data_IF_335683182210
#
_entry.id   IF_335683182210
#
_cell.length_a   1.000
_cell.length_b   1.000
_cell.length_c   1.000
_cell.angle_alpha   90.00
_cell.angle_beta   90.00
_cell.angle_gamma   90.00
#
_symmetry.space_group_name_H-M   'P 1'
#
loop_
_entity.id
_entity.type
_entity.pdbx_description
1 polymer ?
#
# COMPACT_ATOMS: atom_id res chain seq x y z
N UNK A 1 -22.25 -11.67 52.94
CA UNK A 1 -22.82 -11.20 51.28
C UNK A 1 -23.75 -10.78 50.99
N UNK A 2 -24.11 -9.71 50.04
CA UNK A 2 -23.48 -9.68 48.97
C UNK A 2 -21.91 -8.44 48.34
N UNK A 3 -21.81 -8.54 47.26
CA UNK A 3 -22.10 -9.27 45.96
C UNK A 3 -20.57 -8.80 44.86
N UNK A 4 -20.60 -10.03 44.13
CA UNK A 4 -19.35 -10.45 43.27
C UNK A 4 -18.95 -8.55 42.89
N UNK A 5 -18.04 -8.36 42.72
CA UNK A 5 -16.84 -7.40 41.76
C UNK A 5 -16.99 -8.38 40.51
N UNK A 6 -17.03 -8.51 39.67
CA UNK A 6 -16.91 -8.64 38.00
C UNK A 6 -15.72 -7.84 37.79
N UNK A 7 -14.51 -8.36 38.02
CA UNK A 7 -13.79 -7.81 37.37
C UNK A 7 -13.15 -8.05 35.62
N UNK A 8 -13.36 -6.94 35.07
CA UNK A 8 -13.82 -7.06 33.72
C UNK A 8 -12.33 -8.05 32.88
N UNK A 9 -12.88 -8.73 31.97
CA UNK A 9 -12.64 -9.23 30.61
C UNK A 9 -11.63 -8.47 30.08
N UNK A 10 -10.22 -8.22 30.82
CA UNK A 10 -9.36 -7.65 29.53
C UNK A 10 -9.34 -8.29 28.36
N UNK A 11 -10.00 -7.50 27.58
CA UNK A 11 -9.52 -8.09 25.60
C UNK A 11 -8.16 -7.46 26.05
N UNK A 12 -7.91 -8.43 25.68
CA UNK A 12 -6.09 -8.12 25.24
C UNK A 12 -6.13 -7.57 23.72
N UNK A 13 -5.41 -6.06 23.98
CA UNK A 13 -5.50 -5.29 22.96
C UNK A 13 -4.59 -5.90 22.01
N UNK A 14 -3.58 -6.42 22.10
CA UNK A 14 -2.51 -6.47 21.20
C UNK A 14 -2.36 -7.98 21.09
N UNK A 15 -2.14 -8.92 19.98
CA UNK A 15 -1.61 -10.14 19.63
C UNK A 15 0.07 -9.74 19.13
N UNK A 16 0.72 -10.63 19.53
CA UNK A 16 1.82 -10.32 18.54
C UNK A 16 1.44 -10.99 16.51
N UNK A 17 0.76 -10.02 15.93
CA UNK A 17 0.92 -10.28 14.77
C UNK A 17 1.43 -9.47 13.54
N UNK A 18 2.56 -8.96 13.25
CA UNK A 18 2.89 -8.29 12.19
C UNK A 18 2.57 -6.79 12.07
N UNK A 19 3.95 -6.31 12.89
CA UNK A 19 4.44 -4.93 12.42
C UNK A 19 5.10 -5.02 11.16
N UNK A 20 4.55 -5.32 9.99
CA UNK A 20 4.54 -5.20 8.67
C UNK A 20 4.62 -3.38 8.83
N UNK A 21 5.36 -2.93 8.01
CA UNK A 21 5.33 -1.84 7.65
C UNK A 21 4.34 -1.42 6.35
N UNK A 22 3.19 -0.84 6.83
CA UNK A 22 2.32 -1.08 5.83
C UNK A 22 1.76 -0.28 5.00
N UNK A 23 2.89 0.10 3.76
CA UNK A 23 2.60 0.80 2.90
C UNK A 23 1.55 0.32 2.07
N UNK A 24 0.42 1.20 2.61
CA UNK A 24 -1.37 0.46 1.84
C UNK A 24 -1.19 1.96 1.10
N UNK A 25 -1.05 1.64 -0.17
CA UNK A 25 -1.29 2.65 -1.29
C UNK A 25 -2.53 2.58 -2.00
N UNK A 26 -3.61 3.36 -1.02
CA UNK A 26 -4.82 3.47 -0.95
C UNK A 26 -5.12 4.89 -1.94
N UNK A 27 -4.57 5.18 -3.08
CA UNK A 27 -4.71 6.30 -3.77
C UNK A 27 -6.30 6.34 -3.62
N UNK A 28 -6.91 7.76 -3.06
CA UNK A 28 -7.71 8.80 -3.64
C UNK A 28 -8.09 10.53 -2.70
N UNK A 29 -7.91 10.92 -4.70
CA UNK A 29 -8.25 12.19 -4.28
C UNK A 29 -9.85 13.18 -5.49
N UNK A 30 -10.67 13.17 -4.15
CA UNK A 30 -11.85 13.62 -4.97
C UNK A 30 -11.87 15.02 -5.01
N UNK A 31 -12.48 15.68 -6.04
CA UNK A 31 -12.67 16.76 -6.23
C UNK A 31 -13.01 17.80 -4.69
N UNK A 32 -12.80 19.28 -5.10
CA UNK A 32 -13.19 20.11 -3.93
C UNK A 32 -14.69 20.15 -3.75
N UNK A 33 -14.68 20.09 -2.23
CA UNK A 33 -16.23 20.05 -1.88
C UNK A 33 -16.97 21.30 -2.34
N UNK A 34 -18.25 20.74 -3.26
CA UNK A 34 -18.64 21.73 -3.26
C UNK A 34 -20.23 21.18 -2.16
N UNK A 35 -20.99 21.89 -1.65
CA UNK A 35 -21.97 21.45 -0.20
C UNK A 35 -22.76 20.71 -0.85
N UNK A 36 -22.83 19.20 0.12
CA UNK A 36 -23.91 18.50 -0.17
C UNK A 36 -24.02 17.23 0.42
N UNK A 37 -24.49 17.09 1.62
CA UNK A 37 -25.52 15.44 1.26
C UNK A 37 -24.62 14.27 2.10
N UNK A 38 -24.63 13.85 3.13
CA UNK A 38 -24.13 12.65 4.36
C UNK A 38 -24.56 11.21 3.45
N UNK A 39 -23.34 10.49 3.31
CA UNK A 39 -23.16 9.06 2.53
C UNK A 39 -22.04 8.75 2.99
N UNK A 40 -22.07 7.27 3.53
CA UNK A 40 -20.78 6.89 3.84
C UNK A 40 -19.98 6.38 2.64
N UNK A 41 -19.24 7.74 2.48
CA UNK A 41 -18.13 7.41 0.86
C UNK A 41 -17.82 5.80 0.89
N UNK A 42 -18.17 5.62 0.09
CA UNK A 42 -17.30 4.67 -0.92
C UNK A 42 -16.00 5.53 -1.37
N UNK A 43 -14.86 5.55 -0.96
CA UNK A 43 -13.69 5.53 -1.84
C UNK A 43 -13.77 5.46 -3.03
N UNK A 44 -14.22 6.64 -3.87
CA UNK A 44 -14.48 6.22 -5.40
C UNK A 44 -13.01 5.91 -6.18
N UNK A 45 -12.84 4.84 -5.83
CA UNK A 45 -11.81 4.39 -6.82
C UNK A 45 -11.74 5.35 -7.92
N UNK A 46 -10.07 5.59 -8.00
CA UNK A 46 -9.48 6.40 -9.08
C UNK A 46 -9.56 5.60 -10.21
N UNK A 47 -9.59 6.54 -11.18
CA UNK A 47 -9.78 5.97 -12.63
C UNK A 47 -8.48 5.37 -12.86
N UNK A 48 -8.59 3.68 -13.96
CA UNK A 48 -7.38 3.25 -13.93
C UNK A 48 -6.57 3.56 -14.70
N UNK A 49 -5.09 3.76 -15.11
CA UNK A 49 -4.43 4.65 -14.87
C UNK A 49 -2.77 3.71 -15.62
N UNK A 50 -2.54 4.62 -16.80
CA UNK A 50 -1.47 3.64 -17.77
C UNK A 50 -0.44 3.97 -17.32
N UNK A 51 0.89 2.99 -16.38
CA UNK A 51 1.75 2.87 -15.88
C UNK A 51 3.08 1.73 -16.54
N UNK A 52 3.89 2.27 -16.50
CA UNK A 52 5.03 1.55 -16.61
C UNK A 52 5.75 1.19 -15.21
N UNK A 53 5.71 -0.31 -14.84
CA UNK A 53 6.27 -0.87 -13.68
C UNK A 53 7.42 -1.73 -13.95
N UNK A 54 8.51 -1.35 -13.38
CA UNK A 54 9.99 -2.19 -13.12
C UNK A 54 10.18 -2.54 -11.78
N UNK A 55 10.58 -4.15 -11.54
CA UNK A 55 10.93 -4.44 -10.36
C UNK A 55 12.40 -5.14 -11.12
N UNK A 56 13.80 -4.58 -10.18
CA UNK A 56 14.73 -4.81 -10.59
C UNK A 56 15.09 -4.96 -12.12
N UNK A 57 14.63 -3.99 -12.71
CA UNK A 57 14.75 -3.86 -14.15
C UNK A 57 14.08 -4.80 -14.70
N UNK A 58 12.93 -5.37 -14.43
CA UNK A 58 12.36 -6.25 -15.25
C UNK A 58 10.64 -5.56 -14.99
N UNK A 59 10.25 -5.80 -16.25
CA UNK A 59 8.87 -5.38 -16.57
C UNK A 59 7.97 -6.09 -16.05
N UNK A 60 6.93 -5.77 -14.94
CA UNK A 60 5.64 -6.75 -14.76
C UNK A 60 4.51 -5.79 -15.23
N UNK A 61 4.43 -4.60 -15.74
CA UNK A 61 3.38 -4.01 -16.94
C UNK A 61 4.11 -2.70 -17.53
N UNK A 62 3.29 -2.68 -18.73
CA UNK A 62 3.59 -1.42 -19.39
C UNK A 62 2.83 -0.50 -19.67
N UNK A 63 2.71 0.65 -20.62
CA UNK A 63 1.94 1.97 -20.69
C UNK A 63 0.42 1.60 -21.84
N UNK A 64 0.60 0.36 -22.18
CA UNK A 64 0.10 -0.87 -22.77
C UNK A 64 -1.67 -1.03 -22.30
N UNK A 65 -1.11 -1.24 -21.02
CA UNK A 65 -2.21 -1.69 -19.94
C UNK A 65 -2.71 -0.83 -19.11
N UNK A 66 -4.27 -0.67 -18.50
CA UNK A 66 -4.82 -0.05 -17.69
C UNK A 66 -4.13 -0.74 -16.27
N UNK A 67 -3.69 0.24 -15.39
CA UNK A 67 -3.93 -0.33 -13.80
C UNK A 67 -4.98 -0.24 -13.33
N UNK A 68 -5.38 -0.68 -12.28
CA UNK A 68 -6.57 -0.32 -11.03
C UNK A 68 -5.57 0.53 -9.66
N UNK A 69 -4.26 -0.06 -9.75
CA UNK A 69 -3.76 0.24 -8.79
C UNK A 69 -1.80 -0.18 -8.63
N UNK A 70 -1.15 0.38 -8.03
CA UNK A 70 0.45 -0.59 -7.89
C UNK A 70 0.50 -0.15 -6.55
N UNK A 71 0.53 -1.45 -5.16
CA UNK A 71 1.06 -1.45 -4.40
C UNK A 71 2.60 -2.05 -3.96
N UNK A 72 3.40 -1.21 -3.59
CA UNK A 72 5.16 -1.33 -2.66
C UNK A 72 4.98 -1.55 -1.40
N UNK A 73 5.20 -2.53 -1.02
CA UNK A 73 5.50 -2.79 0.55
C UNK A 73 7.01 -3.27 1.33
N UNK A 74 7.67 -2.67 1.79
CA UNK A 74 8.37 -4.20 2.77
C UNK A 74 7.72 -5.50 2.52
N UNK A 75 8.59 -5.97 2.03
CA UNK A 75 8.01 -7.69 2.46
C UNK A 75 8.32 -7.81 4.12
N UNK A 76 8.11 -9.07 4.23
CA UNK A 76 8.25 -10.05 5.53
C UNK A 76 9.87 -9.36 6.40
N UNK A 77 9.95 -8.87 7.96
CA UNK A 77 11.16 -8.80 8.42
C UNK A 77 12.28 -9.86 8.01
N UNK A 78 13.15 -9.00 7.74
CA UNK A 78 14.51 -9.50 7.27
C UNK A 78 14.42 -10.27 5.78
N UNK A 79 14.16 -10.11 4.94
CA UNK A 79 13.83 -10.28 3.25
C UNK A 79 13.89 -9.20 2.63
N UNK A 80 14.96 -7.99 3.09
CA UNK A 80 15.73 -7.13 2.13
C UNK A 80 15.16 -7.12 0.85
N UNK A 81 13.92 -7.19 0.63
CA UNK A 81 13.00 -6.92 -0.67
C UNK A 81 11.44 -5.98 0.03
N UNK A 82 11.48 -5.71 -1.54
CA UNK A 82 10.04 -5.18 -1.53
C UNK A 82 8.88 -6.18 -2.19
N UNK A 83 7.77 -6.27 -1.52
CA UNK A 83 6.70 -7.00 -2.37
C UNK A 83 6.27 -5.72 -3.29
N UNK A 84 5.54 -6.16 -4.56
CA UNK A 84 5.06 -5.26 -5.78
C UNK A 84 3.93 -6.32 -5.94
N UNK A 85 2.59 -5.11 -5.84
CA UNK A 85 1.89 -6.29 -6.37
C UNK A 85 0.75 -5.05 -7.47
N UNK A 86 0.59 -5.38 -8.85
CA UNK A 86 0.04 -4.70 -9.67
C UNK A 86 -1.28 -5.45 -9.95
N UNK A 87 -2.46 -4.20 -9.76
CA UNK A 87 -3.86 -4.72 -10.03
C UNK A 87 -4.12 -4.60 -11.13
N UNK A 88 -3.66 -5.35 -12.74
CA UNK A 88 -4.61 -4.48 -13.74
C UNK A 88 -6.11 -4.38 -13.82
N UNK A 89 -6.41 -3.44 -14.69
CA UNK A 89 -7.55 -3.24 -14.53
C UNK A 89 -8.42 -3.94 -15.55
N UNK A 90 -9.69 -4.61 -15.15
CA UNK A 90 -10.62 -6.16 -15.14
C UNK A 90 -10.76 -6.05 -16.38
N UNK A 91 -11.05 -5.25 -17.28
CA UNK A 91 -11.42 -5.26 -18.99
C UNK A 91 -10.19 -5.70 -19.77
N UNK A 92 -8.87 -5.50 -19.41
CA UNK A 92 -7.42 -5.81 -20.09
C UNK A 92 -7.33 -7.77 -20.44
N UNK A 93 -8.15 -8.02 -20.24
CA UNK A 93 -8.06 -9.49 -20.24
C UNK A 93 -7.20 -10.54 -19.00
N UNK A 94 -6.54 -9.46 -18.28
CA UNK A 94 -5.89 -10.19 -16.75
C UNK A 94 -6.20 -10.93 -16.09
N UNK A 95 -5.94 -12.66 -15.68
CA UNK A 95 -6.28 -13.30 -14.49
C UNK A 95 -6.31 -13.14 -13.01
N UNK A 96 -5.25 -12.38 -12.84
CA UNK A 96 -5.53 -11.67 -11.90
C UNK A 96 -4.22 -10.63 -11.47
N UNK A 97 -3.96 -10.42 -9.94
CA UNK A 97 -3.00 -9.16 -9.53
C UNK A 97 -1.41 -10.03 -9.90
N UNK A 98 -0.28 -9.23 -10.64
CA UNK A 98 0.80 -10.01 -11.12
C UNK A 98 1.85 -8.79 -9.81
N UNK A 99 2.56 -9.86 -8.45
CA UNK A 99 3.19 -9.99 -7.72
C UNK A 99 4.84 -10.31 -8.21
N UNK A 100 5.41 -9.44 -7.44
CA UNK A 100 7.05 -9.11 -7.81
C UNK A 100 7.80 -9.16 -6.45
N UNK A 101 8.99 -9.71 -6.01
CA UNK A 101 9.89 -9.28 -5.24
C UNK A 101 11.27 -8.42 -5.80
N UNK A 102 11.18 -7.15 -5.39
CA UNK A 102 12.62 -6.69 -5.82
C UNK A 102 13.50 -5.86 -4.99
N UNK A 103 14.57 -5.21 -5.15
CA UNK A 103 15.32 -3.94 -4.28
C UNK A 103 14.99 -2.99 -4.48
N UNK A 104 14.37 -2.91 -6.30
CA UNK A 104 14.17 -1.21 -6.48
C UNK A 104 12.98 -1.63 -7.56
N UNK A 105 12.30 -0.49 -7.35
CA UNK A 105 11.14 -0.40 -8.04
C UNK A 105 10.42 1.21 -8.64
N UNK A 106 10.82 1.07 -10.16
CA UNK A 106 9.96 2.31 -10.69
C UNK A 106 9.14 1.72 -11.63
N UNK A 107 8.28 3.05 -10.59
CA UNK A 107 6.97 3.48 -11.51
C UNK A 107 6.95 4.79 -12.54
N UNK A 108 6.25 4.61 -13.24
CA UNK A 108 6.71 5.71 -14.54
C UNK A 108 5.20 5.78 -15.98
N UNK A 109 4.76 6.85 -15.98
CA UNK A 109 3.79 6.77 -17.16
C UNK A 109 3.41 8.57 -17.32
N UNK A 110 1.94 8.39 -16.94
CA UNK A 110 1.25 9.84 -16.90
C UNK A 110 1.62 10.62 -15.76
N UNK A 111 1.16 11.21 -15.20
CA UNK A 111 1.54 12.25 -14.42
C UNK A 111 0.48 11.20 -13.09
N UNK A 112 0.75 11.22 -12.09
CA UNK A 112 0.00 10.31 -11.09
C UNK A 112 0.99 10.70 -9.79
N UNK A 113 -0.08 10.17 -9.04
CA UNK A 113 0.47 10.55 -7.43
C UNK A 113 0.55 9.34 -6.73
N UNK A 114 1.17 9.25 -5.44
CA UNK A 114 1.01 8.08 -4.49
C UNK A 114 1.02 8.53 -3.05
N UNK A 115 1.03 7.46 -2.70
CA UNK A 115 0.65 7.90 -0.67
C UNK A 115 2.18 6.98 -0.58
N UNK A 116 2.73 7.34 0.43
CA UNK A 116 3.99 6.98 1.29
C UNK A 116 3.76 7.79 2.83
N UNK A 117 3.70 6.37 3.23
CA UNK A 117 3.12 6.76 4.90
C UNK A 117 2.31 7.56 4.98
N UNK A 118 1.28 8.14 5.83
CA UNK A 118 0.03 9.28 5.74
C UNK A 118 0.45 10.25 4.44
N UNK A 119 1.04 10.32 3.88
CA UNK A 119 1.75 11.77 3.08
C UNK A 119 1.24 11.38 1.66
N UNK A 120 0.37 11.78 1.06
CA UNK A 120 0.00 12.06 -0.64
C UNK A 120 1.33 13.29 -1.36
N UNK A 121 1.72 12.06 -2.16
CA UNK A 121 2.97 12.94 -3.16
C UNK A 121 2.40 12.83 -4.42
N UNK A 122 3.23 14.64 -5.30
CA UNK A 122 2.92 14.06 -6.81
C UNK A 122 1.66 15.60 -7.15
N UNK A 123 1.63 15.22 -8.52
CA UNK A 123 1.66 14.34 -9.40
C UNK A 123 3.61 14.39 -9.79
N UNK A 124 3.73 13.23 -10.23
CA UNK A 124 5.33 12.93 -10.43
C UNK A 124 5.09 12.05 -12.02
N UNK A 125 5.84 12.46 -13.07
CA UNK A 125 5.82 11.79 -14.10
C UNK A 125 6.80 10.10 -13.75
N UNK A 126 7.51 10.02 -13.04
CA UNK A 126 8.23 8.94 -12.29
C UNK A 126 8.92 8.73 -11.30
N UNK A 127 8.92 7.92 -10.30
CA UNK A 127 9.32 7.39 -9.21
C UNK A 127 10.06 6.07 -8.61
N UNK A 128 11.03 6.37 -8.02
CA UNK A 128 12.19 5.12 -7.57
C UNK A 128 11.63 4.88 -6.66
N UNK A 129 11.67 3.51 -5.50
CA UNK A 129 11.89 3.24 -4.20
C UNK A 129 12.75 1.73 -4.50
N UNK A 130 13.91 2.21 -3.54
CA UNK A 130 15.32 1.45 -3.34
C UNK A 130 14.85 0.56 -1.83
N UNK A 131 14.98 -0.33 -1.48
CA UNK A 131 14.86 -1.27 -0.13
C UNK A 131 16.38 -1.00 0.29
N UNK A 132 16.45 -0.62 1.58
CA UNK A 132 17.85 -0.02 2.39
C UNK A 132 17.67 -1.32 3.51
N UNK A 133 18.29 -2.22 3.29
CA UNK A 133 18.34 -3.71 4.35
C UNK A 133 18.93 -2.74 5.28
N UNK A 134 18.54 -2.65 6.57
CA UNK A 134 19.07 -2.58 7.74
C UNK A 134 19.15 -0.89 7.91
N UNK A 135 18.50 -0.22 7.92
CA UNK A 135 18.35 1.19 7.65
C UNK A 135 17.81 1.78 8.48
N UNK A 136 17.25 0.93 9.20
CA UNK A 136 16.66 1.32 10.55
C UNK A 136 17.02 0.19 11.44
N UNK A 137 17.34 0.36 12.84
CA UNK A 137 17.70 0.23 14.21
C UNK A 137 16.09 0.00 15.29
N UNK A 138 15.62 -0.77 15.26
CA UNK A 138 14.06 0.01 16.15
C UNK A 138 14.17 -1.61 17.62
N UNK A 139 14.38 -0.71 18.62
CA UNK A 139 14.01 -1.13 20.31
C UNK A 139 12.40 -1.89 19.83
N UNK A 140 12.53 -2.86 20.37
CA UNK A 140 11.07 -3.52 20.25
C UNK A 140 10.80 -3.90 21.79
N UNK A 141 9.51 -3.68 22.00
CA UNK A 141 9.16 -4.18 23.60
C UNK A 141 9.44 -5.47 23.72
N UNK A 142 10.30 -6.18 24.80
CA UNK A 142 9.74 -7.47 24.90
C UNK A 142 8.55 -7.98 25.03
N UNK A 143 7.84 -8.70 24.82
CA UNK A 143 6.62 -9.70 24.85
C UNK A 143 7.18 -10.79 26.49
N UNK A 144 6.56 -10.61 27.37
CA UNK A 144 6.51 -11.79 28.15
C UNK A 144 5.70 -12.59 28.28
#
# INVERSE_FOLDING_TARGET
HPGGCADGGHHSWWTPAARTARTALTLLSLPVMGLGGGGRGRRAQPPPQRLRVEADGVLLTDLDRQVEGVSVSTAAPGGGLAEVVVHPHADDGAEGPVRARARAVTVSGQDFRYHSDALVRGPVRSRTWTVLAGAWSLTLPHLR
#
